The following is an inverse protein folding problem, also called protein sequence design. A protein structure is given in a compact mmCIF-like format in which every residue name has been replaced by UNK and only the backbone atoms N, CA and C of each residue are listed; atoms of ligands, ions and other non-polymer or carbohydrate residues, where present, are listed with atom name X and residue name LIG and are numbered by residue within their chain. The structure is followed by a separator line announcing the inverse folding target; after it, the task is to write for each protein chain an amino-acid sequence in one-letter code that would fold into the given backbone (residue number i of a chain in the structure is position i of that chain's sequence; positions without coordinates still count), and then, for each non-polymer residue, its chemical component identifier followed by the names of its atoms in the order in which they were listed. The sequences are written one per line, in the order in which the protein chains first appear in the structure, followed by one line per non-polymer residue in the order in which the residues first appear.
data_IF_876314405869
#
_entry.id   IF_876314405869
#
_cell.length_a   1.000
_cell.length_b   1.000
_cell.length_c   1.000
_cell.angle_alpha   90.00
_cell.angle_beta   90.00
_cell.angle_gamma   90.00
#
_symmetry.space_group_name_H-M   'P 1'
#
loop_
_entity.id
_entity.type
_entity.pdbx_description
1 polymer ?
#
# COMPACT_ATOMS: atom_id res chain seq x y z
N UNK A 1 18.10 -0.33 -3.81
CA UNK A 1 19.43 -0.22 -3.04
C UNK A 1 19.10 1.36 -1.98
N UNK A 2 19.36 2.31 -2.80
CA UNK A 2 19.40 4.07 -2.07
C UNK A 2 17.99 4.04 -1.75
N UNK A 3 16.45 3.76 -2.13
CA UNK A 3 15.50 3.77 -1.37
C UNK A 3 15.78 2.99 -0.63
N UNK A 4 16.03 1.64 0.09
CA UNK A 4 16.11 0.92 1.42
C UNK A 4 16.85 1.47 2.50
N UNK A 5 17.85 2.02 1.74
CA UNK A 5 18.94 2.76 2.76
C UNK A 5 18.39 3.99 3.51
N UNK A 6 17.25 4.48 2.37
CA UNK A 6 16.75 5.79 2.46
C UNK A 6 15.66 5.62 3.62
N UNK A 7 14.71 4.70 3.13
CA UNK A 7 13.57 4.27 4.31
C UNK A 7 14.20 3.83 5.71
N UNK A 8 15.22 3.37 5.44
CA UNK A 8 15.86 3.03 7.02
C UNK A 8 16.72 4.35 7.64
N UNK A 9 17.43 5.54 6.89
CA UNK A 9 17.54 6.55 7.58
C UNK A 9 16.07 7.27 8.05
N UNK A 10 14.98 7.33 6.85
CA UNK A 10 13.80 8.26 7.47
C UNK A 10 13.00 7.34 9.19
N UNK A 11 13.42 6.20 9.24
CA UNK A 11 12.82 5.39 10.16
C UNK A 11 13.08 5.62 11.52
N UNK A 12 14.61 6.09 11.37
CA UNK A 12 15.72 6.77 12.48
C UNK A 12 15.07 7.95 13.05
N UNK A 13 14.05 7.58 14.63
CA UNK A 13 13.68 9.18 15.11
C UNK A 13 14.85 9.73 15.42
N UNK A 14 16.21 9.80 15.43
CA UNK A 14 17.56 10.55 15.53
C UNK A 14 17.08 11.13 13.83
N UNK A 15 17.08 10.93 13.13
CA UNK A 15 17.09 12.05 11.43
C UNK A 15 15.58 12.33 11.32
N UNK A 16 14.67 12.01 12.17
CA UNK A 16 13.20 12.60 12.23
C UNK A 16 13.34 14.34 11.55
N UNK A 17 13.76 15.17 12.67
CA UNK A 17 13.86 16.36 12.54
C UNK A 17 14.69 16.87 11.35
N UNK A 18 15.81 16.24 10.87
CA UNK A 18 16.01 16.58 9.68
C UNK A 18 15.49 16.28 8.66
N UNK A 19 14.87 15.13 8.42
CA UNK A 19 13.70 14.54 7.52
C UNK A 19 12.54 15.75 7.54
N UNK A 20 12.05 16.11 8.54
CA UNK A 20 10.95 17.24 8.64
C UNK A 20 11.19 18.20 7.66
N UNK A 21 13.05 18.56 7.89
CA UNK A 21 13.52 19.71 7.39
C UNK A 21 13.39 20.18 5.76
N UNK A 22 13.84 18.68 5.57
CA UNK A 22 14.38 17.97 3.85
C UNK A 22 12.50 18.07 3.66
N UNK A 23 11.67 17.51 3.63
CA UNK A 23 10.74 17.74 3.05
C UNK A 23 9.70 18.73 3.19
N UNK A 24 10.08 19.76 4.12
CA UNK A 24 8.76 20.74 4.17
C UNK A 24 9.71 22.30 3.16
N UNK A 25 10.53 21.88 2.54
CA UNK A 25 11.37 22.55 1.69
C UNK A 25 10.67 22.92 0.37
N UNK A 26 10.80 24.26 -0.13
CA UNK A 26 9.50 25.15 -1.19
C UNK A 26 9.35 24.19 -2.60
N UNK A 27 10.65 23.40 -2.53
CA UNK A 27 10.84 22.12 -4.21
C UNK A 27 10.41 20.83 -3.71
N UNK A 28 9.64 20.54 -2.45
CA UNK A 28 9.00 19.71 -2.10
C UNK A 28 7.53 20.16 -1.43
N UNK A 29 7.45 19.89 -0.70
CA UNK A 29 5.49 19.47 0.40
C UNK A 29 5.50 21.43 0.27
N UNK A 30 6.64 22.27 0.78
CA UNK A 30 6.68 23.59 0.67
C UNK A 30 5.30 24.44 2.01
N UNK A 31 5.49 23.94 2.43
CA UNK A 31 4.74 23.93 3.67
C UNK A 31 5.49 24.10 5.06
N UNK A 32 5.20 24.98 6.53
CA UNK A 32 6.05 25.16 7.51
C UNK A 32 5.99 23.88 8.22
N UNK A 33 6.89 23.84 8.63
CA UNK A 33 7.52 22.26 9.22
C UNK A 33 6.25 21.79 10.68
N UNK A 34 5.62 22.89 11.27
CA UNK A 34 5.03 22.98 12.41
C UNK A 34 3.60 22.55 11.58
N UNK A 35 3.15 22.32 10.88
CA UNK A 35 1.95 21.79 10.23
C UNK A 35 2.37 20.13 9.85
N UNK A 36 3.81 19.58 9.80
CA UNK A 36 4.19 18.06 9.43
C UNK A 36 4.56 17.57 10.60
N UNK A 37 4.85 18.52 11.88
CA UNK A 37 5.39 17.70 12.59
C UNK A 37 4.88 16.76 13.36
N UNK A 38 3.50 17.24 13.84
CA UNK A 38 2.48 16.83 14.36
C UNK A 38 2.23 15.36 14.48
N UNK A 39 2.79 14.16 14.87
CA UNK A 39 1.99 12.87 14.38
C UNK A 39 3.52 11.85 13.36
N UNK A 40 4.66 13.37 13.18
CA UNK A 40 5.71 12.39 12.49
C UNK A 40 7.36 12.28 13.76
N UNK A 41 6.69 13.87 14.42
CA UNK A 41 7.88 13.70 15.36
C UNK A 41 6.96 13.62 16.88
N UNK A 42 6.04 15.15 16.51
CA UNK A 42 5.49 15.10 18.30
C UNK A 42 3.69 14.51 18.43
N UNK A 43 3.72 14.66 19.85
CA UNK A 43 2.42 14.15 19.53
C UNK A 43 1.35 14.35 18.72
N UNK A 44 -0.03 13.58 18.04
CA UNK A 44 -0.32 14.03 17.08
C UNK A 44 -1.80 14.56 18.09
N UNK A 45 -2.54 15.92 17.88
CA UNK A 45 -3.81 16.37 18.40
C UNK A 45 -5.10 16.13 17.84
N UNK A 46 -6.07 14.80 18.27
CA UNK A 46 -7.49 14.62 17.16
C UNK A 46 -8.28 15.51 17.12
N UNK A 47 -7.78 16.47 17.74
CA UNK A 47 -8.84 17.82 18.13
C UNK A 47 -10.40 17.61 18.87
N UNK A 48 -10.12 16.69 19.97
CA UNK A 48 -10.78 16.33 21.20
C UNK A 48 -10.62 16.78 22.40
N UNK A 49 -11.13 15.89 23.40
CA UNK A 49 -10.76 16.11 24.72
C UNK A 49 -9.92 15.57 25.52
N UNK A 50 -9.16 14.35 24.58
CA UNK A 50 -8.03 13.85 24.48
C UNK A 50 -7.08 14.34 24.67
N UNK A 51 -6.14 13.81 25.40
CA UNK A 51 -4.71 14.13 25.23
C UNK A 51 -4.27 13.77 23.83
N UNK A 52 -3.28 15.09 23.68
CA UNK A 52 -2.47 14.53 22.08
C UNK A 52 -1.98 12.79 22.55
N UNK A 53 -1.64 11.98 21.43
CA UNK A 53 -0.79 10.97 21.33
C UNK A 53 0.01 10.56 20.64
N UNK A 54 1.34 10.64 21.13
CA UNK A 54 2.79 10.18 20.50
C UNK A 54 2.71 8.50 19.34
N UNK A 55 1.93 8.88 18.30
CA UNK A 55 2.27 7.91 17.26
C UNK A 55 3.64 7.25 16.76
N UNK A 56 3.84 6.27 16.96
CA UNK A 56 5.00 5.70 16.86
C UNK A 56 4.84 4.81 15.39
N UNK A 57 3.91 4.09 15.46
CA UNK A 57 4.00 3.36 14.07
C UNK A 57 2.62 4.60 13.11
N UNK A 58 2.46 5.29 12.90
CA UNK A 58 2.20 6.19 11.93
C UNK A 58 2.52 6.68 10.81
N UNK A 59 4.59 6.92 10.75
CA UNK A 59 4.92 6.57 9.67
C UNK A 59 6.01 5.86 9.81
N UNK A 60 6.10 4.88 9.24
CA UNK A 60 6.87 3.69 9.08
C UNK A 60 7.51 3.42 7.36
N UNK A 61 8.37 3.13 7.80
CA UNK A 61 9.29 3.54 5.72
C UNK A 61 10.17 2.09 5.79
N UNK A 62 10.47 1.72 6.92
CA UNK A 62 11.37 0.00 7.02
C UNK A 62 11.00 -0.74 8.35
N UNK A 63 10.96 -0.40 9.26
CA UNK A 63 10.27 -0.99 10.56
C UNK A 63 9.32 -2.11 9.97
N UNK A 64 9.14 -3.32 10.30
CA UNK A 64 8.31 -4.53 10.48
C UNK A 64 8.39 -4.72 8.81
N UNK A 65 9.05 -4.68 7.93
CA UNK A 65 9.18 -4.87 6.31
C UNK A 65 8.38 -3.79 5.55
N UNK A 66 7.51 -2.49 6.08
CA UNK A 66 6.98 -1.51 5.68
C UNK A 66 7.13 -1.66 3.56
N UNK A 67 7.96 -1.04 3.56
CA UNK A 67 8.96 -1.30 2.02
C UNK A 67 8.69 -2.61 1.47
N UNK A 68 8.32 -3.42 2.02
CA UNK A 68 8.20 -4.90 0.94
C UNK A 68 6.91 -4.71 0.58
N UNK A 69 7.10 -5.56 -0.82
CA UNK A 69 5.76 -5.69 -1.78
C UNK A 69 4.54 -6.40 -1.48
N UNK A 70 4.03 -6.35 -0.71
CA UNK A 70 3.65 -7.07 0.12
C UNK A 70 1.62 -8.02 -0.81
N UNK A 71 2.40 -8.92 -1.07
CA UNK A 71 1.01 -9.97 -1.78
C UNK A 71 -0.30 -9.92 -1.30
N UNK A 72 -0.33 -10.28 0.10
CA UNK A 72 -1.48 -10.18 0.69
C UNK A 72 -2.15 -8.52 0.60
N UNK A 73 -1.96 -7.68 0.95
CA UNK A 73 -2.26 -6.80 0.94
C UNK A 73 -2.31 -6.33 -0.30
N UNK A 74 -1.98 -6.51 -1.80
CA UNK A 74 -1.92 -6.26 -3.27
C UNK A 74 -2.82 -7.48 -3.47
N UNK A 75 -3.60 -8.39 -3.01
CA UNK A 75 -4.87 -8.98 -2.75
C UNK A 75 -5.76 -8.56 -1.91
N UNK A 76 -5.41 -8.08 -0.84
CA UNK A 76 -6.88 -7.03 -0.45
C UNK A 76 -7.17 -6.12 -1.11
N UNK A 77 -5.98 -5.33 -1.54
CA UNK A 77 -6.64 -4.12 -2.70
C UNK A 77 -7.53 -4.32 -3.46
N UNK A 78 -7.15 -5.42 -3.95
CA UNK A 78 -7.70 -5.57 -5.56
C UNK A 78 -9.25 -6.39 -5.04
N UNK A 79 -9.17 -6.71 -4.17
CA UNK A 79 -10.61 -7.54 -3.02
C UNK A 79 -11.24 -6.51 -3.22
N UNK A 80 -11.12 -5.14 -2.27
CA UNK A 80 -11.44 -3.79 -2.42
C UNK A 80 -11.95 -3.21 -3.88
N UNK A 81 -11.40 -3.16 -4.52
CA UNK A 81 -11.51 -2.74 -5.65
C UNK A 81 -12.68 -3.35 -6.38
N UNK A 82 -12.74 -4.64 -6.20
CA UNK A 82 -14.11 -5.59 -6.77
C UNK A 82 -15.11 -5.17 -5.65
N UNK A 83 -15.02 -5.46 -4.55
CA UNK A 83 -16.08 -5.03 -3.80
C UNK A 83 -16.87 -3.59 -3.80
N UNK A 84 -16.23 -2.55 -4.66
CA UNK A 84 -16.72 -1.45 -4.79
C UNK A 84 -17.38 -1.44 -6.14
N UNK A 85 -16.99 -2.09 -6.88
CA UNK A 85 -17.41 -2.48 -8.38
C UNK A 85 -16.41 -1.45 -9.22
N UNK A 86 -15.40 -1.16 -9.40
CA UNK A 86 -14.40 -0.89 -9.68
C UNK A 86 -13.63 -1.29 -10.76
N UNK A 87 -13.44 -2.43 -10.51
CA UNK A 87 -12.63 -3.78 -11.76
C UNK A 87 -13.78 -5.15 -10.89
N UNK A 88 -13.50 -5.91 -11.81
CA UNK A 88 -13.72 -7.42 -11.86
C UNK A 88 -12.71 -7.98 -10.81
N UNK A 89 -13.47 -9.26 -9.94
CA UNK A 89 -12.33 -9.84 -9.45
C UNK A 89 -11.20 -10.91 -10.40
N UNK A 90 -10.21 -10.45 -10.51
CA UNK A 90 -9.11 -11.30 -11.25
C UNK A 90 -9.51 -12.83 -10.92
N UNK A 91 -9.90 -13.89 -12.10
CA UNK A 91 -9.84 -14.81 -11.61
C UNK A 91 -8.24 -15.47 -11.46
N UNK A 92 -7.03 -14.88 -12.52
CA UNK A 92 -6.05 -15.11 -12.56
C UNK A 92 -5.31 -14.45 -11.26
N UNK A 93 -5.43 -14.17 -10.35
CA UNK A 93 -5.23 -12.50 -9.25
C UNK A 93 -3.91 -12.91 -8.73
N UNK A 94 -3.44 -14.19 -8.98
CA UNK A 94 -2.12 -14.55 -8.35
C UNK A 94 -0.87 -14.26 -9.67
N UNK A 95 -1.25 -13.95 -10.84
CA UNK A 95 -0.37 -13.45 -12.08
C UNK A 95 -0.62 -11.68 -12.14
N UNK A 96 -1.55 -11.66 -11.82
CA UNK A 96 -1.97 -10.11 -11.72
C UNK A 96 -1.12 -9.31 -10.46
N UNK A 97 -1.05 -10.19 -9.66
CA UNK A 97 0.16 -9.52 -8.30
C UNK A 97 1.17 -9.24 -8.92
N UNK A 98 1.52 -11.42 -9.03
CA UNK A 98 3.06 -11.02 -9.45
C UNK A 98 3.55 -10.17 -10.33
N UNK A 99 2.87 -10.35 -11.78
CA UNK A 99 3.54 -8.83 -12.27
C UNK A 99 3.49 -7.79 -11.82
N UNK A 100 2.42 -7.30 -10.97
CA UNK A 100 2.46 -6.06 -10.40
C UNK A 100 3.34 -5.81 -9.10
N UNK A 101 3.92 -6.70 -8.39
CA UNK A 101 4.55 -6.66 -7.13
C UNK A 101 5.76 -7.49 -7.51
N UNK A 102 6.45 -6.61 -7.56
CA UNK A 102 8.70 -7.21 -7.75
C UNK A 102 8.82 -7.68 -6.43
N UNK A 103 8.44 -8.11 -5.92
CA UNK A 103 9.01 -8.85 -5.05
C UNK A 103 10.67 -9.51 -5.34
N UNK A 104 11.00 -10.23 -6.66
CA UNK A 104 12.33 -10.73 -6.76
C UNK A 104 12.70 -9.51 -6.73
N UNK A 105 12.78 -8.24 -8.15
CA UNK A 105 13.57 -7.38 -7.46
C UNK A 105 13.87 -5.95 -6.43
N UNK A 106 12.96 -6.35 -5.58
CA UNK A 106 13.47 -5.74 -3.89
C UNK A 106 13.89 -6.91 -3.41
N UNK A 107 13.79 -8.30 -3.16
CA UNK A 107 14.66 -9.38 -2.67
C UNK A 107 16.04 -9.28 -3.54
N UNK A 108 15.94 -9.32 -4.79
CA UNK A 108 17.54 -9.15 -5.44
C UNK A 108 18.56 -7.38 -4.03
N UNK A 109 17.70 -6.34 -4.46
CA UNK A 109 18.31 -4.98 -3.51
C UNK A 109 18.08 -5.73 -2.42
N UNK A 110 17.45 -6.36 -1.56
CA UNK A 110 17.74 -6.47 -0.08
C UNK A 110 19.02 -6.95 0.13
N UNK A 111 19.43 -8.34 -0.38
CA UNK A 111 20.09 -9.16 -0.33
C UNK A 111 21.75 -8.54 -0.79
N UNK A 112 21.86 -7.74 -1.74
CA UNK A 112 22.94 -7.01 -2.19
C UNK A 112 23.05 -5.92 -1.29
N UNK A 113 22.26 -5.75 0.30
CA UNK A 113 22.71 -4.86 0.97
C UNK A 113 22.68 -5.34 2.80
N UNK A 114 22.96 -6.94 2.40
CA UNK A 114 23.02 -7.56 3.48
C UNK A 114 21.98 -7.99 4.55
N UNK A 115 20.85 -7.53 4.08
CA UNK A 115 19.25 -7.42 4.41
C UNK A 115 19.09 -8.70 4.37
N UNK A 116 17.73 -9.45 5.20
CA UNK A 116 17.22 -10.62 4.82
C UNK A 116 16.15 -10.59 4.33
N UNK A 117 16.83 -11.02 2.73
CA UNK A 117 15.20 -10.59 2.15
C UNK A 117 14.13 -11.60 2.16
N UNK A 118 12.86 -11.31 3.14
CA UNK A 118 12.09 -12.11 3.92
C UNK A 118 10.87 -11.50 2.85
N UNK A 119 10.25 -12.90 2.10
CA UNK A 119 8.60 -12.45 1.56
C UNK A 119 8.17 -12.15 2.76
N UNK A 120 7.22 -11.65 2.84
CA UNK A 120 6.15 -11.16 3.85
C UNK A 120 5.39 -12.39 4.23
N UNK A 121 4.97 -12.80 4.99
CA UNK A 121 4.20 -13.95 5.68
C UNK A 121 2.62 -14.00 5.11
N UNK A 122 2.24 -14.81 4.77
CA UNK A 122 0.95 -14.94 3.86
C UNK A 122 0.15 -14.87 5.30
N UNK A 123 -0.15 -13.92 5.87
CA UNK A 123 -0.80 -13.87 7.20
C UNK A 123 -2.29 -13.32 6.50
N UNK A 124 -3.23 -13.75 7.76
CA UNK A 124 -4.53 -13.12 7.59
C UNK A 124 -4.53 -11.35 7.90
N UNK A 125 -5.23 -10.20 7.53
CA UNK A 125 -5.24 -9.13 7.84
C UNK A 125 -6.46 -9.34 9.10
N UNK A 126 -6.27 -8.73 9.55
CA UNK A 126 -7.43 -8.50 10.50
C UNK A 126 -7.71 -6.89 10.36
N UNK A 127 -9.60 -6.67 10.34
CA UNK A 127 -9.56 -5.46 10.18
C UNK A 127 -10.22 -4.93 11.58
N UNK A 128 -10.02 -3.40 11.30
CA UNK A 128 -10.49 -3.30 12.58
C UNK A 128 -12.39 -3.39 13.61
N UNK A 129 -13.16 -3.76 12.81
CA UNK A 129 -14.32 -4.05 13.12
C UNK A 129 -14.08 -5.70 13.63
N UNK A 130 -13.41 -6.02 13.16
CA UNK A 130 -13.05 -7.90 13.44
C UNK A 130 -13.18 -8.91 12.41
N UNK A 131 -13.39 -8.22 11.06
CA UNK A 131 -13.37 -8.84 10.40
C UNK A 131 -12.01 -9.42 9.81
N UNK A 132 -11.71 -10.47 9.22
CA UNK A 132 -10.91 -11.65 9.07
C UNK A 132 -10.57 -11.61 7.21
N UNK A 133 -9.48 -10.91 6.82
CA UNK A 133 -9.68 -11.16 5.22
C UNK A 133 -8.19 -12.14 5.23
N UNK A 134 -8.28 -13.60 4.38
CA UNK A 134 -7.54 -14.63 4.31
C UNK A 134 -7.13 -14.62 2.57
N UNK A 135 -5.79 -14.47 2.21
CA UNK A 135 -5.54 -14.83 1.25
C UNK A 135 -5.73 -15.91 0.35
N UNK A 136 -6.09 -17.23 1.53
CA UNK A 136 -6.43 -18.26 0.80
C UNK A 136 -7.97 -18.17 0.10
N UNK A 137 -8.57 -17.53 0.57
CA UNK A 137 -10.17 -17.80 0.08
C UNK A 137 -11.16 -16.09 0.07
N UNK A 138 -9.93 -14.95 -0.97
CA UNK A 138 -10.84 -13.90 -1.10
C UNK A 138 -11.73 -13.81 -1.41
N UNK A 139 -12.58 -14.80 -2.40
CA UNK A 139 -14.12 -14.63 -2.72
C UNK A 139 -14.38 -14.44 -1.53
N UNK A 140 -14.79 -15.56 -0.34
CA UNK A 140 -15.72 -15.82 0.68
C UNK A 140 -15.71 -14.54 2.00
N UNK A 141 -14.16 -13.95 2.04
CA UNK A 141 -14.16 -12.61 2.04
C UNK A 141 -15.10 -11.88 1.66
N UNK A 142 -15.12 -10.87 0.50
CA UNK A 142 -16.06 -10.74 -0.25
C UNK A 142 -17.40 -11.00 -0.27
N UNK A 143 -17.74 -12.28 -0.59
CA UNK A 143 -19.31 -12.83 0.01
C UNK A 143 -19.61 -12.61 1.40
N UNK A 144 -18.77 -12.35 2.36
CA UNK A 144 -19.24 -12.40 3.79
C UNK A 144 -19.76 -10.75 3.76
N UNK A 145 -19.19 -9.95 3.37
CA UNK A 145 -19.19 -8.18 3.53
C UNK A 145 -20.74 -8.12 3.39
N UNK A 146 -21.57 -7.59 4.56
CA UNK A 146 -22.96 -7.11 4.06
C UNK A 146 -22.86 -5.96 2.99
N UNK A 147 -21.90 -4.83 2.92
CA UNK A 147 -21.94 -3.74 2.09
C UNK A 147 -21.21 -4.40 0.89
N UNK A 148 -21.43 -4.48 -0.25
CA UNK A 148 -21.12 -4.58 -1.69
C UNK A 148 -21.26 -4.36 -2.55
N UNK A 149 -20.64 -3.92 -3.90
CA UNK A 149 -21.80 -4.17 -4.97
C UNK A 149 -21.84 -6.09 -5.67
N UNK A 150 -22.40 -5.87 -6.60
CA UNK A 150 -22.27 -7.41 -7.05
C UNK A 150 -20.64 -7.75 -7.75
N UNK A 151 -20.57 -8.92 -6.81
CA UNK A 151 -19.08 -9.40 -7.37
C UNK A 151 -18.93 -9.96 -8.98
N UNK A 152 -18.37 -9.25 -9.77
CA UNK A 152 -17.59 -10.45 -11.34
C UNK A 152 -16.54 -10.58 -10.74
N UNK A 153 -16.63 -11.81 -11.32
CA UNK A 153 -15.17 -12.16 -11.63
C UNK A 153 -14.65 -12.80 -13.04
N UNK A 154 -13.63 -11.98 -13.09
CA UNK A 154 -13.14 -12.02 -14.83
C UNK A 154 -11.84 -12.65 -14.90
N UNK A 155 -11.28 -13.12 -15.92
CA UNK A 155 -9.98 -13.38 -15.96
C UNK A 155 -9.14 -12.10 -16.94
N UNK A 156 -7.83 -11.75 -16.55
CA UNK A 156 -7.56 -10.79 -16.95
C UNK A 156 -6.31 -10.98 -17.94
N UNK A 157 -6.88 -10.53 -19.17
CA UNK A 157 -5.73 -10.65 -20.27
C UNK A 157 -4.60 -9.87 -19.86
N UNK A 158 -3.07 -9.85 -19.10
CA UNK A 158 -2.31 -9.17 -19.06
C UNK A 158 -1.23 -8.06 -20.23
N UNK A 159 -1.80 -9.35 -21.27
CA UNK A 159 -0.95 -8.58 -22.41
C UNK A 159 -1.42 -7.60 -23.47
N UNK A 160 -2.60 -7.46 -22.96
CA UNK A 160 -3.47 -6.21 -23.70
C UNK A 160 -3.25 -4.92 -23.31
N UNK A 161 -2.58 -4.94 -22.09
CA UNK A 161 -2.34 -3.51 -21.10
C UNK A 161 -1.94 -2.44 -22.07
N UNK A 162 -0.78 -3.32 -22.83
CA UNK A 162 0.12 -2.06 -24.01
C UNK A 162 -0.65 -1.31 -25.22
N UNK A 163 -2.12 -1.79 -25.41
CA UNK A 163 -2.98 -0.71 -26.49
C UNK A 163 -4.24 -0.69 -26.70
N UNK A 164 -4.78 0.90 -25.96
CA UNK A 164 -5.80 1.37 -25.67
C UNK A 164 -5.49 2.58 -26.41
N UNK A 165 -5.09 2.86 -27.93
CA UNK A 165 -5.50 4.29 -28.62
C UNK A 165 -6.70 4.55 -28.34
N UNK A 166 -7.09 5.71 -28.32
CA UNK A 166 -8.43 6.25 -28.41
C UNK A 166 -9.42 5.49 -29.19
N UNK A 167 -10.61 4.77 -28.76
CA UNK A 167 -11.64 4.57 -29.75
C UNK A 167 -12.28 5.18 -30.36
N UNK A 168 -12.70 5.29 -31.95
CA UNK A 168 -13.02 5.67 -32.49
C UNK A 168 -14.66 6.17 -32.21
N UNK A 169 -14.53 7.60 -31.91
CA UNK A 169 -15.75 8.08 -32.03
C UNK A 169 -16.83 7.53 -33.25
N UNK A 170 -18.05 6.89 -32.70
CA UNK A 170 -19.04 6.53 -33.37
C UNK A 170 -19.54 7.55 -33.94
N UNK A 171 -19.56 8.62 -35.22
CA UNK A 171 -20.38 9.01 -35.58
C UNK A 171 -21.64 8.57 -36.17
N UNK A 172 -22.95 8.91 -35.11
CA UNK A 172 -24.26 8.58 -35.71
C UNK A 172 -24.21 9.76 -36.50
N UNK A 173 -24.67 9.00 -38.12
CA UNK A 173 -25.45 10.01 -39.08
C UNK A 173 -26.75 10.27 -39.15
#
# INVERSE_FOLDING_TARGET
KALLEAAEYCDDWRNREEVLQMICKPEYVGSAAEYTRPGFIDPYDWGTEAKPDLLLKYNEFYVDKTNCPNRVEALWIIAQMARWGIAPFPKNWFEVIDRSRRVDVYSEASRQLGLPGLEPERESIKLFDGTQFSPDNPLDYLNSLEIKREITVEEIDLDQVGVKGPSPVQQSV
#
